data_IF_545063218943
#
_entry.id   IF_545063218943
#
_cell.length_a   1.000
_cell.length_b   1.000
_cell.length_c   1.000
_cell.angle_alpha   90.00
_cell.angle_beta   90.00
_cell.angle_gamma   90.00
#
_symmetry.space_group_name_H-M   'P 1'
#
loop_
_entity.id
_entity.type
_entity.pdbx_description
1 polymer ?
#
# COMPACT_ATOMS: atom_id res chain seq x y z
N UNK A 1 15.75 34.12 0.10
CA UNK A 1 16.68 32.68 -0.23
C UNK A 1 17.04 32.20 1.15
N UNK A 2 16.55 31.10 1.43
CA UNK A 2 16.57 29.83 0.67
C UNK A 2 15.58 28.83 0.93
N UNK A 3 14.48 28.67 0.51
CA UNK A 3 13.58 27.54 1.48
C UNK A 3 12.80 26.86 0.71
N UNK A 4 12.58 27.16 -0.50
CA UNK A 4 11.80 26.80 -1.96
C UNK A 4 12.42 25.22 -2.53
N UNK A 5 13.90 25.41 -2.61
CA UNK A 5 14.38 24.02 -3.05
C UNK A 5 13.97 22.72 -2.25
N UNK A 6 14.46 22.86 -1.13
CA UNK A 6 14.42 21.72 0.13
C UNK A 6 12.71 20.95 0.14
N UNK A 7 12.09 21.98 0.14
CA UNK A 7 10.46 21.48 -0.20
C UNK A 7 9.85 21.16 -1.51
N UNK A 8 10.66 21.41 -2.56
CA UNK A 8 10.17 21.14 -3.94
C UNK A 8 10.90 19.52 -3.95
N UNK A 9 12.39 19.43 -3.74
CA UNK A 9 12.66 18.32 -3.76
C UNK A 9 11.88 17.07 -2.65
N UNK A 10 11.66 17.65 -1.54
CA UNK A 10 10.94 17.00 -1.01
C UNK A 10 9.34 16.05 -1.48
N UNK A 11 8.98 17.21 -1.82
CA UNK A 11 7.73 16.91 -2.55
C UNK A 11 7.62 15.69 -3.91
N UNK A 12 9.29 16.41 -4.68
CA UNK A 12 9.13 15.31 -5.77
C UNK A 12 9.59 13.97 -5.16
N UNK A 13 10.15 13.85 -4.20
CA UNK A 13 10.85 12.22 -4.12
C UNK A 13 9.22 11.55 -3.16
N UNK A 14 8.32 12.41 -2.92
CA UNK A 14 7.17 11.75 -2.02
C UNK A 14 6.05 11.09 -3.42
N UNK A 15 5.89 12.27 -4.54
CA UNK A 15 5.51 11.93 -5.50
C UNK A 15 5.51 10.55 -6.38
N UNK A 16 7.44 10.18 -6.36
CA UNK A 16 8.29 9.20 -7.01
C UNK A 16 7.55 7.79 -6.05
N UNK A 17 7.18 8.25 -4.61
CA UNK A 17 7.05 6.91 -3.99
C UNK A 17 6.10 6.67 -4.35
N UNK A 18 4.60 7.75 -4.40
CA UNK A 18 3.35 7.24 -4.26
C UNK A 18 2.43 6.37 -5.46
N UNK A 19 3.18 6.66 -6.03
CA UNK A 19 2.79 5.70 -7.19
C UNK A 19 2.99 3.91 -8.06
N UNK A 20 3.87 3.54 -7.14
CA UNK A 20 4.55 2.26 -6.87
C UNK A 20 3.80 0.70 -6.38
N UNK A 21 3.26 -0.22 -6.92
CA UNK A 21 2.20 -0.90 -6.32
C UNK A 21 3.53 -1.87 -5.37
N UNK A 22 3.05 -2.24 -4.21
CA UNK A 22 3.38 -2.67 -3.28
C UNK A 22 2.70 -3.84 -2.19
N UNK A 23 3.58 -5.00 -1.79
CA UNK A 23 2.71 -5.95 -1.16
C UNK A 23 2.88 -5.49 0.49
N UNK A 24 1.22 -5.68 0.99
CA UNK A 24 1.60 -5.14 2.65
C UNK A 24 1.31 -5.88 2.82
N UNK A 25 1.85 -6.93 4.18
CA UNK A 25 1.09 -7.06 5.70
C UNK A 25 0.38 -6.69 6.22
N UNK A 26 -1.23 -6.74 6.17
CA UNK A 26 -1.63 -5.56 7.22
C UNK A 26 -2.48 -6.37 8.13
N UNK A 27 -2.52 -5.40 9.33
CA UNK A 27 -3.42 -6.37 10.55
C UNK A 27 -4.50 -4.89 10.69
N UNK A 28 -5.80 -5.23 10.77
CA UNK A 28 -6.85 -4.38 11.76
C UNK A 28 -7.22 -4.73 12.89
N UNK A 29 -6.95 -3.46 13.30
CA UNK A 29 -7.27 -3.27 14.89
C UNK A 29 -8.56 -2.70 15.21
N UNK A 30 -9.81 -2.58 15.73
CA UNK A 30 -11.12 -1.56 15.89
C UNK A 30 -9.82 -0.55 17.02
N UNK A 31 -10.61 0.97 16.91
CA UNK A 31 -9.33 1.78 17.75
C UNK A 31 -11.03 2.43 17.85
N UNK A 32 -11.03 2.74 19.24
CA UNK A 32 -12.19 3.51 19.79
C UNK A 32 -11.53 4.62 20.58
N UNK A 33 -12.19 5.96 20.44
CA UNK A 33 -11.63 7.18 20.71
C UNK A 33 -12.42 8.55 20.43
N UNK A 34 -12.71 8.77 21.75
CA UNK A 34 -13.48 9.73 22.06
C UNK A 34 -14.83 9.39 21.62
N UNK A 35 -15.62 8.16 21.46
CA UNK A 35 -16.77 7.65 20.81
C UNK A 35 -16.95 6.99 19.67
N UNK A 36 -15.91 7.48 18.85
CA UNK A 36 -15.67 7.07 17.20
C UNK A 36 -15.43 5.94 17.50
N UNK A 37 -15.56 4.62 16.85
CA UNK A 37 -15.33 3.56 16.42
C UNK A 37 -14.68 3.66 15.07
N UNK A 38 -13.29 3.72 15.30
CA UNK A 38 -12.58 3.55 14.00
C UNK A 38 -11.85 2.27 13.42
N UNK A 39 -11.97 1.57 12.05
CA UNK A 39 -10.76 0.58 12.28
C UNK A 39 -9.54 1.08 11.84
N UNK A 40 -8.24 0.92 12.41
CA UNK A 40 -6.93 1.03 12.20
C UNK A 40 -6.62 0.20 11.45
N UNK A 41 -6.05 0.28 9.98
CA UNK A 41 -5.18 -0.63 9.02
C UNK A 41 -3.83 -0.06 9.85
N UNK A 42 -3.03 -1.06 10.08
CA UNK A 42 -1.20 -1.24 9.96
C UNK A 42 -0.94 -2.09 9.00
N UNK A 43 0.64 -1.10 8.43
CA UNK A 43 1.07 -2.34 7.93
C UNK A 43 2.18 -2.81 8.98
N UNK A 44 2.38 -4.24 8.53
CA UNK A 44 3.35 -5.22 9.33
C UNK A 44 4.79 -5.60 8.58
N UNK A 45 4.66 -5.64 7.31
CA UNK A 45 5.08 -5.39 6.31
C UNK A 45 4.99 -5.06 5.30
N UNK A 46 6.27 -5.03 4.33
CA UNK A 46 6.41 -4.27 3.22
C UNK A 46 7.44 -5.52 2.27
N UNK A 47 6.67 -6.07 0.72
CA UNK A 47 7.73 -6.43 0.01
C UNK A 47 6.86 -5.58 -1.93
N UNK A 48 8.01 -5.62 -2.41
CA UNK A 48 7.78 -5.50 -3.62
C UNK A 48 7.02 -6.46 -4.68
N UNK A 49 6.14 -5.73 -5.53
CA UNK A 49 5.00 -7.11 -6.31
C UNK A 49 6.44 -7.68 -7.25
N UNK A 50 5.62 -8.97 -7.30
CA UNK A 50 6.62 -9.99 -7.94
C UNK A 50 5.29 -10.07 -8.99
N UNK A 51 5.27 -9.59 -10.33
CA UNK A 51 4.19 -10.36 -11.78
C UNK A 51 3.63 -11.71 -12.23
N UNK A 52 5.47 -12.09 -11.61
CA UNK A 52 5.04 -13.50 -12.33
C UNK A 52 4.32 -14.44 -11.57
N UNK A 53 4.48 -14.00 -10.27
CA UNK A 53 3.93 -14.86 -9.18
C UNK A 53 2.13 -14.43 -9.03
N UNK A 54 1.96 -13.19 -9.46
CA UNK A 54 1.10 -12.68 -8.69
C UNK A 54 0.11 -13.28 -10.13
N UNK A 55 0.46 -12.87 -11.82
CA UNK A 55 -0.54 -13.37 -12.79
C UNK A 55 -1.04 -14.82 -12.76
N UNK A 56 0.31 -15.87 -12.19
CA UNK A 56 0.08 -17.47 -11.90
C UNK A 56 -0.78 -17.43 -10.76
N UNK A 57 -1.29 -16.84 -9.93
CA UNK A 57 -2.31 -16.89 -8.60
C UNK A 57 -3.79 -16.19 -9.41
N UNK A 58 -3.94 -15.05 -10.41
CA UNK A 58 -4.91 -14.82 -10.67
C UNK A 58 -5.53 -15.79 -11.95
N UNK A 59 -4.35 -16.42 -12.74
CA UNK A 59 -5.25 -17.97 -13.70
C UNK A 59 -5.62 -18.67 -12.96
N UNK A 60 -5.12 -18.88 -11.52
CA UNK A 60 -5.71 -20.01 -10.69
C UNK A 60 -7.14 -19.72 -10.40
N UNK A 61 -7.18 -18.67 -10.22
CA UNK A 61 -8.41 -18.03 -9.53
C UNK A 61 -9.36 -17.91 -10.64
N UNK A 62 -9.18 -17.47 -11.66
CA UNK A 62 -9.91 -17.88 -12.75
C UNK A 62 -10.37 -18.77 -13.14
N UNK A 63 -9.87 -19.76 -12.95
CA UNK A 63 -9.87 -21.08 -13.45
C UNK A 63 -10.94 -21.66 -12.46
N UNK A 64 -10.59 -21.35 -11.16
CA UNK A 64 -11.78 -22.16 -10.31
C UNK A 64 -13.12 -21.33 -10.51
N UNK A 65 -13.48 -20.62 -11.08
CA UNK A 65 -14.68 -19.39 -11.48
C UNK A 65 -14.78 -19.92 -12.13
N UNK A 66 -14.74 -20.58 -13.51
CA UNK A 66 -15.21 -20.68 -14.59
C UNK A 66 -15.47 -22.45 -14.76
N UNK A 67 -15.32 -22.77 -13.30
CA UNK A 67 -15.51 -24.77 -12.93
C UNK A 67 -16.79 -24.38 -12.22
#
# INVERSE_FOLDING_TARGET
MILKDGDDQYQMKLKEAMWVPHLFRVMVSPNEYMGEKRQRITVRGHAPVDPATESKYLLDEIAKLSA
#
